data_IF_708776524676
#
_entry.id   IF_708776524676
#
_cell.length_a   1.000
_cell.length_b   1.000
_cell.length_c   1.000
_cell.angle_alpha   90.00
_cell.angle_beta   90.00
_cell.angle_gamma   90.00
#
_symmetry.space_group_name_H-M   'P 1'
#
loop_
_entity.id
_entity.type
_entity.pdbx_description
1 polymer ?
#
# COMPACT_ATOMS: atom_id res chain seq x y z
N UNK A 1 -58.73 -0.74 22.38
CA UNK A 1 -58.80 0.70 21.60
C UNK A 1 -57.73 1.36 21.84
N UNK A 2 -56.72 1.17 21.32
CA UNK A 2 -56.73 2.44 20.18
C UNK A 2 -55.80 3.32 21.15
N UNK A 3 -54.96 4.18 21.08
CA UNK A 3 -53.96 4.24 19.91
C UNK A 3 -53.01 5.18 20.47
N UNK A 4 -51.71 5.30 19.69
CA UNK A 4 -51.06 6.70 19.01
C UNK A 4 -50.37 7.68 20.40
N UNK A 5 -49.86 8.45 20.12
CA UNK A 5 -49.12 8.61 18.75
C UNK A 5 -47.50 9.37 19.31
N UNK A 6 -46.32 9.18 18.35
CA UNK A 6 -45.28 10.36 18.56
C UNK A 6 -45.10 11.19 18.89
N UNK A 7 -44.33 12.32 19.30
CA UNK A 7 -43.56 13.10 18.32
C UNK A 7 -42.35 14.13 19.06
N UNK A 8 -41.13 13.93 18.30
CA UNK A 8 -39.87 15.06 18.71
C UNK A 8 -40.39 16.19 18.72
N UNK A 9 -39.36 16.99 19.62
CA UNK A 9 -38.44 17.73 18.97
C UNK A 9 -37.50 18.93 19.77
N UNK A 10 -36.72 19.10 19.25
CA UNK A 10 -35.66 20.27 19.66
C UNK A 10 -34.71 20.11 20.72
N UNK A 11 -33.16 19.89 20.58
CA UNK A 11 -32.42 20.67 20.98
C UNK A 11 -31.45 21.03 20.37
N UNK A 12 -31.10 22.23 19.90
CA UNK A 12 -30.37 23.04 19.54
C UNK A 12 -28.46 23.19 20.13
N UNK A 13 -27.95 22.33 18.85
CA UNK A 13 -26.57 22.49 18.78
C UNK A 13 -25.75 23.95 18.28
N UNK A 14 -25.56 24.75 18.92
CA UNK A 14 -24.52 26.32 18.68
C UNK A 14 -23.74 26.11 18.91
N UNK A 15 -22.61 25.81 18.09
CA UNK A 15 -21.19 26.04 17.78
C UNK A 15 -20.71 26.73 19.34
N UNK A 16 -19.08 26.37 19.66
CA UNK A 16 -18.22 26.95 19.14
C UNK A 16 -17.01 26.65 20.02
N UNK A 17 -16.26 26.04 19.71
CA UNK A 17 -14.84 25.97 20.03
C UNK A 17 -13.48 25.62 19.42
N UNK A 18 -12.75 26.24 18.75
CA UNK A 18 -11.83 25.70 17.40
C UNK A 18 -10.52 24.93 18.68
N UNK A 19 -10.97 23.55 19.00
CA UNK A 19 -9.47 22.42 19.14
C UNK A 19 -9.67 21.84 17.32
N UNK A 20 -8.64 22.46 16.83
CA UNK A 20 -8.03 21.39 15.80
C UNK A 20 -7.74 19.81 16.27
N UNK A 21 -9.45 18.84 16.39
CA UNK A 21 -9.12 17.90 16.41
C UNK A 21 -7.79 17.31 15.38
N UNK A 22 -6.95 16.75 15.35
CA UNK A 22 -6.32 15.84 14.67
C UNK A 22 -7.17 14.40 14.70
N UNK A 23 -8.15 14.10 13.85
CA UNK A 23 -8.98 13.08 13.52
C UNK A 23 -7.69 12.33 13.11
N UNK A 24 -7.32 11.51 14.01
CA UNK A 24 -6.52 10.45 13.54
C UNK A 24 -6.93 9.57 12.34
N UNK A 25 -7.44 9.67 10.94
CA UNK A 25 -7.92 9.11 10.33
C UNK A 25 -7.95 7.59 10.32
N UNK A 26 -9.22 6.86 10.04
CA UNK A 26 -9.43 5.40 10.57
C UNK A 26 -8.32 4.78 9.32
N UNK A 27 -7.55 3.56 9.88
CA UNK A 27 -6.64 2.81 9.85
C UNK A 27 -6.64 2.32 7.77
N UNK A 28 -7.51 2.40 7.76
CA UNK A 28 -7.73 2.47 6.14
C UNK A 28 -7.74 3.69 4.86
N UNK A 29 -7.34 5.06 5.42
CA UNK A 29 -7.07 6.42 4.64
C UNK A 29 -5.29 6.56 4.89
N UNK A 30 -4.92 5.63 5.63
CA UNK A 30 -3.68 5.34 5.55
C UNK A 30 -2.59 4.86 4.27
N UNK A 31 -3.04 4.26 3.98
CA UNK A 31 -2.77 3.56 2.34
C UNK A 31 -3.07 4.32 1.29
N UNK A 32 -3.96 5.22 1.44
CA UNK A 32 -4.19 5.85 0.09
C UNK A 32 -3.84 7.18 0.20
N UNK A 33 -2.98 7.80 0.72
CA UNK A 33 -2.29 8.90 0.49
C UNK A 33 -0.93 8.12 0.37
N UNK A 34 -0.44 7.18 0.82
CA UNK A 34 1.13 6.55 0.23
C UNK A 34 0.85 6.50 -1.13
N UNK A 35 -0.27 5.49 -1.64
CA UNK A 35 -0.37 5.38 -2.78
C UNK A 35 -0.27 6.50 -4.02
N UNK A 36 -0.90 7.43 -3.23
CA UNK A 36 -1.31 8.77 -3.84
C UNK A 36 0.15 9.26 -4.15
N UNK A 37 0.90 9.60 -3.13
CA UNK A 37 1.98 10.04 -3.43
C UNK A 37 2.86 9.16 -4.91
N UNK A 38 3.22 8.29 -4.42
CA UNK A 38 3.81 7.10 -5.39
C UNK A 38 3.80 6.89 -6.30
N UNK A 39 2.17 7.50 -7.13
CA UNK A 39 1.75 7.82 -8.26
C UNK A 39 1.85 8.99 -8.68
N UNK A 40 2.37 9.82 -8.24
CA UNK A 40 2.50 11.13 -8.87
C UNK A 40 3.52 11.04 -9.48
N UNK A 41 2.74 11.91 -10.75
CA UNK A 41 4.16 12.22 -11.83
C UNK A 41 4.39 13.69 -11.91
N UNK A 42 4.40 14.18 -11.05
CA UNK A 42 4.72 15.47 -11.03
C UNK A 42 6.61 15.50 -10.86
N UNK A 43 7.31 16.19 -11.58
CA UNK A 43 8.70 16.22 -11.94
C UNK A 43 9.01 17.12 -10.81
N UNK A 44 8.59 17.64 -9.80
CA UNK A 44 9.01 18.16 -8.69
C UNK A 44 9.43 17.21 -7.36
N UNK A 45 8.62 16.67 -7.43
CA UNK A 45 8.74 15.15 -6.71
C UNK A 45 9.34 13.92 -6.84
N UNK A 46 10.48 13.86 -8.14
CA UNK A 46 10.77 13.02 -8.37
C UNK A 46 11.40 12.33 -7.77
N UNK A 47 12.59 13.23 -6.89
CA UNK A 47 13.65 12.45 -5.91
C UNK A 47 13.02 12.06 -4.85
N UNK A 48 11.97 12.57 -4.13
CA UNK A 48 11.08 12.37 -2.98
C UNK A 48 10.35 11.21 -3.50
N UNK A 49 9.64 11.14 -4.37
CA UNK A 49 9.44 9.59 -4.74
C UNK A 49 10.45 8.54 -4.70
N UNK A 50 11.82 8.74 -5.47
CA UNK A 50 12.90 7.82 -5.16
C UNK A 50 12.73 7.49 -4.22
N UNK A 51 13.38 8.20 -3.08
CA UNK A 51 13.83 7.99 -1.65
C UNK A 51 12.83 7.32 -0.90
N UNK A 52 11.34 7.39 -0.78
CA UNK A 52 10.58 6.23 -0.55
C UNK A 52 10.19 5.03 -1.17
N UNK A 53 10.65 4.85 -2.73
CA UNK A 53 10.91 4.03 -3.34
C UNK A 53 11.94 2.99 -2.89
N UNK A 54 12.96 3.54 -2.54
CA UNK A 54 14.36 2.68 -1.96
C UNK A 54 14.04 2.11 -0.60
N UNK A 55 13.31 3.39 0.00
CA UNK A 55 13.08 2.99 1.45
C UNK A 55 12.01 1.26 1.38
N UNK A 56 11.30 1.91 0.34
CA UNK A 56 10.00 0.58 0.09
C UNK A 56 11.05 -0.90 0.09
N UNK A 57 12.24 -0.56 -1.19
CA UNK A 57 12.66 -1.97 -1.29
C UNK A 57 13.56 -2.72 -0.54
N UNK A 58 14.10 -1.30 0.78
CA UNK A 58 15.17 -2.06 1.36
C UNK A 58 14.03 -2.57 2.82
N UNK A 59 13.28 -2.39 2.92
CA UNK A 59 12.18 -2.89 3.76
C UNK A 59 11.92 -4.24 3.12
N UNK A 60 11.47 -4.31 2.23
CA UNK A 60 11.04 -5.92 1.22
C UNK A 60 11.97 -6.41 1.31
N UNK A 61 13.48 -5.80 0.88
CA UNK A 61 14.94 -7.19 1.22
C UNK A 61 14.82 -7.83 3.15
N UNK A 62 14.50 -7.00 3.55
CA UNK A 62 15.33 -6.93 5.31
C UNK A 62 13.77 -7.64 5.55
N UNK A 63 12.37 -7.61 5.45
CA UNK A 63 11.55 -8.61 5.42
C UNK A 63 11.85 -9.95 4.53
N UNK A 64 11.97 -10.46 4.01
CA UNK A 64 12.07 -11.30 2.97
C UNK A 64 13.50 -11.95 3.50
N UNK A 65 14.64 -11.36 4.00
CA UNK A 65 15.49 -11.67 5.25
C UNK A 65 15.12 -12.78 6.52
N UNK A 66 14.41 -11.79 6.87
CA UNK A 66 13.84 -12.12 8.18
C UNK A 66 13.01 -13.21 8.01
N UNK A 67 12.05 -13.43 7.18
CA UNK A 67 11.03 -14.79 6.83
C UNK A 67 12.02 -15.67 6.14
N UNK A 68 12.84 -15.69 5.55
CA UNK A 68 14.38 -16.80 5.32
C UNK A 68 14.70 -17.41 6.95
N UNK A 69 15.44 -16.36 7.41
CA UNK A 69 15.66 -17.08 8.90
C UNK A 69 14.40 -17.51 9.72
N UNK A 70 12.80 -17.54 10.07
CA UNK A 70 12.27 -18.28 10.27
C UNK A 70 11.86 -19.29 9.88
N UNK A 71 12.41 -19.39 8.41
CA UNK A 71 11.87 -21.14 7.85
C UNK A 71 13.20 -22.27 7.84
N UNK A 72 14.51 -21.37 8.54
CA UNK A 72 15.23 -22.48 9.09
C UNK A 72 15.78 -22.50 10.03
N UNK A 73 14.45 -22.09 10.65
CA UNK A 73 14.21 -22.74 12.26
C UNK A 73 15.37 -21.42 13.49
N UNK A 74 15.06 -21.46 14.56
CA UNK A 74 15.79 -21.02 15.74
C UNK A 74 17.05 -21.33 15.66
N UNK A 75 17.77 -20.82 15.53
CA UNK A 75 19.60 -20.86 15.18
C UNK A 75 19.61 -20.04 16.84
N UNK A 76 20.37 -19.66 16.99
CA UNK A 76 21.04 -19.22 18.48
C UNK A 76 20.83 -17.87 17.68
N UNK A 77 20.24 -16.75 17.68
CA UNK A 77 19.62 -15.41 16.95
C UNK A 77 21.33 -14.97 17.56
N UNK A 78 21.21 -15.07 19.03
CA UNK A 78 23.03 -13.96 19.42
C UNK A 78 24.39 -14.17 19.12
N UNK A 79 24.03 -15.69 18.77
CA UNK A 79 25.60 -16.38 18.60
C UNK A 79 26.16 -16.61 16.73
N UNK A 80 25.55 -16.35 15.85
CA UNK A 80 25.88 -16.33 14.61
C UNK A 80 25.18 -15.65 13.72
N UNK A 81 25.33 -13.83 13.77
CA UNK A 81 24.67 -12.97 12.82
C UNK A 81 26.02 -13.01 12.05
N UNK A 82 25.78 -12.84 11.12
CA UNK A 82 26.91 -12.53 10.53
C UNK A 82 26.83 -10.76 9.66
N UNK A 83 27.79 -10.20 9.56
CA UNK A 83 27.94 -8.86 9.53
C UNK A 83 26.52 -8.55 7.82
N UNK A 84 26.85 -9.79 7.07
CA UNK A 84 25.70 -9.85 5.77
C UNK A 84 24.53 -10.31 6.29
N UNK A 85 24.07 -11.06 7.20
CA UNK A 85 22.99 -10.81 7.69
C UNK A 85 21.76 -9.77 8.00
N UNK A 86 22.68 -8.63 8.59
CA UNK A 86 22.27 -7.55 9.31
C UNK A 86 22.14 -6.84 8.20
N UNK A 87 22.91 -6.78 7.19
CA UNK A 87 23.27 -5.52 6.27
C UNK A 87 21.61 -4.52 5.54
N UNK A 88 20.93 -5.84 5.27
CA UNK A 88 19.62 -5.26 4.74
C UNK A 88 18.92 -4.19 5.81
N UNK A 89 19.10 -4.52 6.95
CA UNK A 89 18.34 -4.19 8.49
C UNK A 89 19.44 -2.25 8.81
N UNK A 90 20.98 -2.30 8.52
CA UNK A 90 21.42 -1.14 8.45
C UNK A 90 21.25 -0.28 7.42
N UNK A 91 20.69 -0.77 5.91
CA UNK A 91 20.06 -0.01 5.40
C UNK A 91 19.28 0.46 5.40
N UNK A 92 18.06 -0.23 5.97
CA UNK A 92 16.84 1.01 6.66
C UNK A 92 16.80 1.81 7.55
N UNK A 93 17.90 1.09 8.22
CA UNK A 93 18.47 2.13 9.21
C UNK A 93 18.72 3.59 8.74
N UNK A 94 19.93 3.54 8.03
CA UNK A 94 20.62 4.30 7.31
C UNK A 94 19.51 5.58 6.56
N UNK A 95 18.45 4.73 5.73
CA UNK A 95 17.43 5.13 4.86
C UNK A 95 16.43 6.19 6.00
N UNK A 96 16.18 5.27 7.00
CA UNK A 96 15.04 6.26 8.00
C UNK A 96 15.79 6.83 8.82
N UNK A 97 17.06 7.28 8.93
CA UNK A 97 18.14 8.38 10.00
C UNK A 97 17.92 9.68 9.30
N UNK A 98 17.72 9.80 7.87
CA UNK A 98 17.20 10.82 7.28
C UNK A 98 16.25 11.60 7.75
N UNK A 99 15.22 10.83 7.89
CA UNK A 99 13.79 11.04 8.45
C UNK A 99 13.06 11.54 9.91
N UNK A 100 14.15 11.08 11.03
CA UNK A 100 14.57 10.90 11.77
C UNK A 100 14.71 12.12 12.83
N UNK A 101 14.04 12.99 13.21
CA UNK A 101 14.37 14.70 13.60
C UNK A 101 12.76 14.96 14.47
N UNK A 102 13.30 15.49 15.78
CA UNK A 102 12.05 16.11 16.74
C UNK A 102 11.33 14.78 17.60
N UNK A 103 11.32 14.39 18.72
CA UNK A 103 9.88 14.25 19.67
C UNK A 103 9.17 15.38 19.47
N UNK A 104 8.00 15.31 19.21
CA UNK A 104 6.71 16.40 19.63
C UNK A 104 6.19 15.54 20.42
N UNK A 105 5.60 16.78 21.16
CA UNK A 105 5.04 16.58 22.73
C UNK A 105 4.08 16.94 22.74
N UNK A 106 2.93 16.34 22.46
CA UNK A 106 1.31 16.30 22.42
C UNK A 106 0.69 16.41 23.59
N UNK A 107 0.14 17.46 23.94
CA UNK A 107 -1.00 17.25 25.23
C UNK A 107 -2.41 16.49 24.43
N UNK A 108 -2.91 15.63 24.81
CA UNK A 108 -4.08 14.79 24.66
C UNK A 108 -5.20 14.78 25.66
N UNK A 109 -6.23 14.67 25.76
CA UNK A 109 -7.29 14.46 26.25
C UNK A 109 -7.83 13.40 25.97
N UNK A 110 -8.17 12.02 26.71
CA UNK A 110 -8.51 11.05 26.80
C UNK A 110 -10.19 11.60 26.75
N UNK A 111 -10.89 10.23 26.36
CA UNK A 111 -12.48 10.23 26.46
C UNK A 111 -13.26 10.40 27.54
N UNK A 112 -12.20 10.10 29.21
CA UNK A 112 -12.71 10.48 30.42
C UNK A 112 -12.34 11.80 30.93
N UNK A 113 -11.40 12.74 29.86
CA UNK A 113 -11.50 14.04 30.33
C UNK A 113 -10.03 14.29 30.73
N UNK A 114 -9.04 13.30 31.12
CA UNK A 114 -7.48 13.37 31.49
C UNK A 114 -6.89 13.99 30.52
N UNK A 115 -5.98 14.60 30.71
CA UNK A 115 -4.83 15.39 30.28
C UNK A 115 -3.66 14.06 30.26
N UNK A 116 -3.13 13.98 28.75
CA UNK A 116 -2.21 13.11 28.94
C UNK A 116 -1.13 13.91 28.26
N UNK A 117 0.56 13.41 28.29
CA UNK A 117 1.63 13.63 27.65
C UNK A 117 1.75 12.87 26.63
N UNK A 118 1.98 13.02 25.45
CA UNK A 118 2.12 11.98 24.26
C UNK A 118 3.64 12.11 23.31
N UNK A 119 4.39 11.60 23.73
CA UNK A 119 6.00 12.36 22.97
C UNK A 119 5.72 10.91 21.55
N UNK A 120 5.56 11.58 20.36
CA UNK A 120 5.91 11.16 19.19
C UNK A 120 6.69 11.45 18.29
N UNK A 121 7.63 10.45 18.32
CA UNK A 121 8.37 10.54 17.24
C UNK A 121 7.84 10.90 16.05
N UNK A 122 7.81 12.07 15.51
CA UNK A 122 7.38 12.48 13.78
C UNK A 122 8.58 12.13 12.99
N UNK A 123 8.05 11.62 11.81
CA UNK A 123 9.34 12.36 10.84
C UNK A 123 9.38 13.73 10.71
N UNK A 124 10.33 14.54 10.80
CA UNK A 124 10.76 15.97 11.46
C UNK A 124 11.43 16.66 10.61
N UNK A 125 12.53 16.13 9.62
CA UNK A 125 13.31 16.91 8.89
C UNK A 125 13.23 17.75 8.53
N UNK A 126 13.44 19.04 8.24
CA UNK A 126 12.74 20.43 7.98
C UNK A 126 13.58 20.77 6.47
N UNK A 127 14.30 19.46 6.14
CA UNK A 127 14.99 19.63 4.48
C UNK A 127 13.99 18.81 3.73
N UNK A 128 13.38 18.18 4.47
CA UNK A 128 12.38 16.88 3.47
C UNK A 128 11.39 17.50 2.94
N UNK A 129 10.63 17.59 2.16
CA UNK A 129 9.00 17.55 1.91
C UNK A 129 8.02 17.34 2.82
N UNK A 130 7.31 18.04 3.46
CA UNK A 130 5.96 17.04 4.53
C UNK A 130 5.33 16.31 3.69
N UNK A 131 5.34 16.07 2.52
CA UNK A 131 4.36 15.18 1.89
C UNK A 131 5.38 13.92 1.74
N UNK A 132 6.53 14.03 1.52
CA UNK A 132 7.76 12.63 1.83
C UNK A 132 7.82 12.15 2.95
N UNK A 133 8.15 13.00 4.21
CA UNK A 133 7.87 12.59 5.54
C UNK A 133 6.49 11.30 5.73
N UNK A 134 5.31 12.23 5.47
CA UNK A 134 4.39 11.63 5.43
C UNK A 134 4.29 10.33 4.47
N UNK A 135 4.46 10.23 3.84
CA UNK A 135 4.64 8.57 3.09
C UNK A 135 5.80 8.26 3.64
N UNK A 136 6.97 8.18 4.01
CA UNK A 136 7.63 7.20 4.70
C UNK A 136 7.45 6.99 6.20
N UNK A 137 6.17 7.55 7.09
CA UNK A 137 5.73 7.03 8.24
C UNK A 137 4.36 6.41 7.91
N UNK A 138 3.90 6.57 6.86
CA UNK A 138 2.96 5.34 6.25
C UNK A 138 3.68 4.19 5.67
N UNK A 139 4.74 4.11 4.98
CA UNK A 139 5.86 2.59 5.22
C UNK A 139 5.87 2.42 6.06
N UNK A 140 6.22 2.83 7.49
CA UNK A 140 6.77 2.26 8.59
C UNK A 140 5.35 1.51 9.13
N UNK A 141 4.29 2.48 9.18
CA UNK A 141 3.12 1.72 9.87
C UNK A 141 2.18 0.48 8.82
N UNK A 142 2.80 0.34 7.98
CA UNK A 142 2.66 -0.87 7.14
C UNK A 142 3.33 -2.17 7.74
N UNK A 143 5.09 -2.14 8.19
CA UNK A 143 5.85 -2.75 8.76
C UNK A 143 4.89 -3.20 9.99
N UNK A 144 4.24 -1.78 10.71
CA UNK A 144 4.39 -2.42 11.89
C UNK A 144 3.11 -2.87 12.45
N UNK A 145 2.29 -2.75 11.45
CA UNK A 145 0.89 -3.69 11.56
C UNK A 145 0.63 -4.96 10.92
N UNK A 146 2.28 -5.39 9.84
CA UNK A 146 2.00 -6.44 9.19
C UNK A 146 1.25 -6.67 8.02
N UNK A 147 1.21 -5.43 7.34
CA UNK A 147 0.54 -5.27 6.41
C UNK A 147 1.20 -4.55 4.72
N UNK A 148 2.56 -4.84 4.74
CA UNK A 148 3.60 -4.19 3.82
C UNK A 148 3.42 -4.88 2.96
N UNK A 149 3.47 -5.96 3.21
CA UNK A 149 2.96 -7.33 1.77
C UNK A 149 2.00 -6.88 0.78
N UNK A 150 1.19 -6.38 1.40
CA UNK A 150 -0.09 -5.59 0.63
C UNK A 150 0.40 -4.41 -0.40
N UNK A 151 1.07 -3.50 -0.33
CA UNK A 151 1.55 -2.73 -1.13
C UNK A 151 2.34 -3.48 -1.95
N UNK A 152 2.30 -3.55 -3.28
CA UNK A 152 2.57 -3.77 -4.48
C UNK A 152 2.83 -2.73 -6.22
N UNK A 153 3.67 -2.94 -6.00
CA UNK A 153 3.56 -2.53 -7.72
C UNK A 153 3.07 -3.41 -9.32
N UNK A 154 1.83 -2.73 -9.69
CA UNK A 154 1.26 -3.38 -10.66
C UNK A 154 2.08 -3.18 -11.73
N UNK A 155 1.89 -4.07 -12.87
CA UNK A 155 2.82 -4.37 -14.01
C UNK A 155 2.25 -2.46 -15.18
N UNK A 156 1.29 -2.32 -14.76
CA UNK A 156 0.72 -0.67 -15.52
C UNK A 156 2.49 0.30 -14.87
N UNK A 157 2.73 0.17 -13.75
CA UNK A 157 3.80 0.90 -13.15
C UNK A 157 3.55 1.39 -11.84
N UNK A 158 2.04 1.58 -11.84
CA UNK A 158 1.33 2.18 -10.53
C UNK A 158 1.46 1.40 -9.32
N UNK A 159 1.66 1.91 -8.10
CA UNK A 159 1.75 1.38 -6.98
C UNK A 159 0.32 1.11 -6.51
N UNK A 160 -0.12 0.12 -5.61
CA UNK A 160 -1.47 -0.30 -4.96
C UNK A 160 -1.21 -0.77 -3.64
N UNK A 161 -2.49 -0.95 -2.88
CA UNK A 161 -2.48 -1.80 -1.79
C UNK A 161 -3.34 -2.72 -2.16
N UNK A 162 -2.61 -4.00 -2.11
CA UNK A 162 -3.45 -5.14 -2.25
C UNK A 162 -4.57 -5.52 -1.28
N UNK A 163 -6.22 -6.08 -1.36
CA UNK A 163 -7.15 -6.58 -0.45
C UNK A 163 -6.83 -8.19 0.14
N UNK A 164 -5.96 -9.01 -0.96
CA UNK A 164 -5.58 -10.15 -0.95
C UNK A 164 -3.75 -9.95 -1.71
N UNK A 165 -3.24 -11.23 -0.49
CA UNK A 165 -2.06 -11.21 -0.80
C UNK A 165 -1.55 -11.95 -2.21
N UNK A 166 -2.82 -13.03 -2.89
CA UNK A 166 -3.15 -12.89 -4.32
C UNK A 166 -2.88 -11.92 -5.35
N UNK A 167 -3.50 -11.02 -4.77
CA UNK A 167 -3.97 -9.82 -6.02
C UNK A 167 -2.39 -9.12 -6.39
N UNK A 168 -2.23 -8.92 -7.77
CA UNK A 168 -1.25 -8.94 -8.28
C UNK A 168 -1.14 -7.37 -9.40
N UNK A 169 -2.89 -7.00 -9.06
CA UNK A 169 -2.92 -6.06 -10.26
C UNK A 169 -4.19 -5.02 -10.02
N UNK A 170 -3.44 -3.65 -10.26
CA UNK A 170 -4.35 -2.96 -9.25
C UNK A 170 -5.55 -2.45 -9.72
N UNK A 171 -6.19 -2.87 -10.88
CA UNK A 171 -7.68 -2.74 -11.38
C UNK A 171 -8.25 -3.99 -12.42
N UNK A 172 -9.21 -4.07 -12.24
CA UNK A 172 -9.86 -5.28 -13.08
C UNK A 172 -9.57 -5.04 -14.87
N UNK A 173 -9.32 -3.76 -15.04
CA UNK A 173 -8.53 -3.61 -16.87
C UNK A 173 -7.43 -4.16 -16.49
N UNK A 174 -6.10 -4.19 -15.68
CA UNK A 174 -4.87 -4.27 -15.69
C UNK A 174 -5.20 -5.95 -14.99
N UNK A 175 -5.92 -6.46 -14.67
CA UNK A 175 -6.01 -7.90 -14.16
C UNK A 175 -6.54 -8.35 -15.51
N UNK A 176 -7.75 -8.19 -16.44
CA UNK A 176 -8.36 -8.31 -18.17
C UNK A 176 -6.74 -8.45 -18.76
N UNK A 177 -5.94 -7.08 -18.65
CA UNK A 177 -4.72 -7.27 -19.69
C UNK A 177 -3.90 -8.20 -19.59
N UNK A 178 -3.46 -8.60 -17.99
CA UNK A 178 -2.39 -10.05 -17.57
C UNK A 178 -2.79 -11.17 -17.81
N UNK A 179 -4.43 -11.46 -17.56
CA UNK A 179 -4.94 -12.35 -18.54
C UNK A 179 -4.49 -12.68 -20.00
N UNK A 180 -4.84 -11.51 -20.75
CA UNK A 180 -5.10 -12.15 -22.19
C UNK A 180 -3.53 -11.72 -22.24
N UNK A 181 -2.42 -11.46 -21.52
CA UNK A 181 -1.20 -11.78 -22.06
C UNK A 181 -0.85 -13.23 -21.65
N UNK A 182 -1.35 -13.90 -20.75
CA UNK A 182 -0.84 -14.76 -20.23
C UNK A 182 -0.90 -16.30 -21.32
N UNK A 183 0.02 -17.13 -21.57
CA UNK A 183 0.29 -17.91 -22.37
C UNK A 183 -1.20 -19.17 -22.52
N UNK A 184 -1.87 -19.41 -21.43
CA UNK A 184 -2.95 -20.26 -21.37
C UNK A 184 -3.85 -19.19 -22.19
N UNK A 185 -4.45 -17.91 -22.09
CA UNK A 185 -5.21 -17.48 -22.91
C UNK A 185 -4.82 -17.24 -24.79
N UNK A 186 -3.52 -17.14 -24.64
CA UNK A 186 -2.99 -17.28 -26.08
C UNK A 186 -3.12 -18.46 -26.50
N UNK A 187 -2.78 -19.94 -26.31
CA UNK A 187 -3.34 -20.84 -26.25
C UNK A 187 -4.45 -21.35 -26.84
N UNK A 188 -5.45 -21.00 -25.98
CA UNK A 188 -7.21 -21.33 -25.91
C UNK A 188 -7.19 -19.95 -27.43
N UNK A 189 -6.45 -19.06 -27.69
CA UNK A 189 -7.08 -18.33 -28.77
C UNK A 189 -6.55 -18.81 -29.65
N UNK A 190 -5.41 -19.32 -29.98
CA UNK A 190 -4.88 -19.90 -31.02
C UNK A 190 -5.59 -21.26 -31.92
N UNK A 191 -6.27 -21.89 -30.84
CA UNK A 191 -7.40 -23.38 -30.84
C UNK A 191 -8.27 -22.73 -31.65
N UNK A 192 -9.10 -21.32 -31.11
CA UNK A 192 -10.02 -21.15 -31.39
C UNK A 192 -9.76 -20.85 -32.83
N UNK A 193 -9.34 -19.96 -32.92
CA UNK A 193 -9.05 -19.50 -34.47
C UNK A 193 -8.70 -20.41 -35.42
N UNK A 194 -8.03 -21.44 -34.98
CA UNK A 194 -8.01 -22.85 -35.83
C UNK A 194 -9.38 -23.12 -35.97
N UNK A 195 -10.27 -23.77 -35.44
CA UNK A 195 -11.51 -24.42 -35.31
C UNK A 195 -12.21 -23.35 -36.55
N UNK A 196 -12.06 -22.26 -36.04
CA UNK A 196 -12.63 -21.12 -37.05
C UNK A 196 -12.56 -21.14 -38.03
N UNK A 197 -11.21 -21.28 -38.83
CA UNK A 197 -10.51 -21.27 -40.08
C UNK A 197 -11.20 -22.66 -40.68
N UNK A 198 -11.12 -23.43 -39.42
CA UNK A 198 -11.82 -24.86 -40.19
C UNK A 198 -12.94 -25.31 -40.74
N UNK A 199 -14.05 -24.37 -39.84
CA UNK A 199 -15.46 -24.65 -40.17
C UNK A 199 -15.53 -23.64 -41.58
N UNK A 200 -15.13 -22.30 -41.94
CA UNK A 200 -15.08 -21.22 -42.85
C UNK A 200 -14.48 -22.31 -44.09
N UNK A 201 -13.42 -22.95 -44.34
CA UNK A 201 -12.88 -24.13 -45.51
C UNK A 201 -14.36 -24.91 -45.93
N UNK A 202 -14.72 -25.62 -44.90
CA UNK A 202 -16.10 -26.71 -45.26
C UNK A 202 -17.72 -25.65 -45.66
N UNK A 203 -17.54 -24.40 -45.32
CA UNK A 203 -18.83 -23.81 -46.10
C UNK A 203 -18.20 -23.12 -47.41
N UNK A 204 -17.34 -23.46 -47.78
CA UNK A 204 -16.89 -23.14 -49.14
C UNK A 204 -17.15 -24.18 -50.04
N UNK A 205 -18.51 -24.11 -50.64
CA UNK A 205 -18.49 -25.34 -51.82
C UNK A 205 -17.46 -25.38 -52.93
N UNK A 206 -17.08 -26.89 -53.49
CA UNK A 206 -15.79 -27.02 -54.49
C UNK A 206 -16.27 -26.14 -55.80
N UNK A 207 -17.10 -25.27 -55.82
CA UNK A 207 -17.53 -25.14 -57.54
C UNK A 207 -17.67 -23.54 -57.41
N UNK A 208 -17.07 -22.45 -56.67
CA UNK A 208 -17.47 -21.28 -57.22
C UNK A 208 -16.36 -20.56 -57.86
N UNK A 209 -14.98 -21.36 -58.26
CA UNK A 209 -14.11 -20.58 -59.18
C UNK A 209 -14.35 -20.86 -60.40
N UNK A 210 -14.55 -19.43 -60.85
CA UNK A 210 -14.43 -19.85 -62.14
C UNK A 210 -13.24 -18.66 -62.80
#
# INVERSE_FOLDING_TARGET
MTSENDTLTSTKIISSSAGQRLCVPPPEQHSTHLVTFLNEKSPRNIESIQRITNLISAIGEAESKHRAQIEEGPKDFWKTQTLDDLAPFHRVDSLLSSYLRVPVIHKGIALDGTTFVDIRMMLGNQDLPIAEQYAASQVINLVQTKKFSFLQKCTCGEWFVALRSDQKTCSKRCRLKSYVRSEDYKAKHRDLMKRRYQSKKEEVPPGSAL
#
